data_IF_059172441575
#
_entry.id   IF_059172441575
#
_cell.length_a   1.000
_cell.length_b   1.000
_cell.length_c   1.000
_cell.angle_alpha   90.00
_cell.angle_beta   90.00
_cell.angle_gamma   90.00
#
_symmetry.space_group_name_H-M   'P 1'
#
loop_
_entity.id
_entity.type
_entity.pdbx_description
1 polymer ?
#
# COMPACT_ATOMS: atom_id res chain seq x y z
N UNK A 1 20.82 -28.47 -4.87
CA UNK A 1 20.80 -27.40 -3.58
C UNK A 1 21.11 -26.90 -3.72
N UNK A 2 20.51 -25.13 -3.86
CA UNK A 2 20.92 -23.98 -3.73
C UNK A 2 21.20 -23.70 -2.02
N UNK A 3 21.93 -23.13 -1.48
CA UNK A 3 22.05 -22.63 -0.30
C UNK A 3 21.28 -21.02 0.02
N UNK A 4 20.51 -21.09 0.85
CA UNK A 4 19.52 -19.94 1.15
C UNK A 4 19.65 -19.04 1.87
N UNK A 5 20.91 -18.62 1.86
CA UNK A 5 21.93 -18.16 2.99
C UNK A 5 21.85 -16.81 2.66
N UNK A 6 22.24 -16.17 1.47
CA UNK A 6 22.06 -14.78 1.06
C UNK A 6 21.06 -13.95 1.03
N UNK A 7 19.58 -14.79 0.73
CA UNK A 7 18.25 -14.33 0.57
C UNK A 7 17.76 -13.77 1.48
N UNK A 8 18.04 -14.56 2.72
CA UNK A 8 17.23 -14.27 3.95
C UNK A 8 17.13 -12.58 4.47
N UNK A 9 18.69 -12.08 4.22
CA UNK A 9 18.45 -10.48 4.80
C UNK A 9 18.25 -9.33 3.79
N UNK A 10 17.77 -10.61 2.70
CA UNK A 10 16.91 -9.50 1.57
C UNK A 10 15.43 -9.64 1.54
N UNK A 11 14.91 -10.82 1.98
CA UNK A 11 13.43 -11.17 2.48
C UNK A 11 13.24 -10.16 3.52
N UNK A 12 13.76 -10.17 4.66
CA UNK A 12 13.75 -9.73 5.73
C UNK A 12 13.27 -8.09 5.69
N UNK A 13 14.51 -7.48 4.75
CA UNK A 13 14.37 -6.01 3.99
C UNK A 13 12.98 -6.18 2.87
N UNK A 14 12.82 -6.78 2.73
CA UNK A 14 11.49 -6.32 1.86
C UNK A 14 10.52 -6.69 1.98
N UNK A 15 9.92 -7.29 3.21
CA UNK A 15 8.76 -7.11 4.09
C UNK A 15 9.14 -5.98 5.25
N UNK A 16 10.20 -5.52 4.93
CA UNK A 16 9.92 -4.57 6.11
C UNK A 16 9.69 -3.38 5.63
N UNK A 17 9.84 -3.36 4.11
CA UNK A 17 9.67 -2.41 3.42
C UNK A 17 8.04 -1.75 3.18
N UNK A 18 7.47 -3.30 2.73
CA UNK A 18 6.03 -3.47 2.79
C UNK A 18 5.07 -2.98 3.64
N UNK A 19 6.11 -3.29 4.73
CA UNK A 19 5.30 -3.06 5.96
C UNK A 19 5.12 -1.88 6.85
N UNK A 20 6.50 -0.95 6.49
CA UNK A 20 6.46 0.44 6.40
C UNK A 20 5.39 0.95 5.83
N UNK A 21 5.69 0.73 4.03
CA UNK A 21 4.67 1.66 3.27
C UNK A 21 3.02 1.20 3.93
N UNK A 22 2.83 0.43 4.11
CA UNK A 22 1.32 -0.27 4.97
C UNK A 22 1.09 0.73 6.02
N UNK A 23 1.98 1.03 6.89
CA UNK A 23 1.63 1.80 7.77
C UNK A 23 1.41 3.17 7.20
N UNK A 24 2.28 3.91 6.31
CA UNK A 24 2.39 4.85 5.78
C UNK A 24 1.29 5.38 5.17
N UNK A 25 0.47 4.19 4.07
CA UNK A 25 -1.03 4.65 3.54
C UNK A 25 -1.99 4.44 4.42
N UNK A 26 -2.08 3.53 5.42
CA UNK A 26 -3.07 3.44 6.83
C UNK A 26 -2.93 5.23 7.39
N UNK A 27 -2.08 5.97 7.62
CA UNK A 27 -1.86 7.21 8.21
C UNK A 27 -2.54 8.01 7.71
N UNK A 28 -1.82 7.95 6.61
CA UNK A 28 -2.73 9.11 5.01
C UNK A 28 -3.37 9.29 4.85
N UNK A 29 -4.67 7.58 4.90
CA UNK A 29 -5.92 7.60 4.52
C UNK A 29 -6.29 7.99 5.20
N UNK A 30 -6.13 7.61 6.65
CA UNK A 30 -7.18 8.35 8.27
C UNK A 30 -6.95 10.13 7.96
N UNK A 31 -5.87 10.66 7.75
CA UNK A 31 -5.61 11.88 7.36
C UNK A 31 -6.70 12.52 6.49
N UNK A 32 -6.27 11.83 5.46
CA UNK A 32 -7.29 12.23 3.95
C UNK A 32 -8.94 11.78 4.49
N UNK A 33 -9.47 10.83 4.98
CA UNK A 33 -10.71 10.86 5.59
C UNK A 33 -11.06 11.87 6.47
N UNK A 34 -10.12 12.73 7.15
CA UNK A 34 -10.81 13.74 7.57
C UNK A 34 -10.78 15.15 7.59
N UNK A 35 -10.42 15.11 6.62
CA UNK A 35 -11.09 16.59 5.37
C UNK A 35 -12.81 16.58 5.16
N UNK A 36 -13.01 17.80 5.11
CA UNK A 36 -13.98 17.90 5.08
C UNK A 36 -15.05 17.86 3.41
N UNK A 37 -14.16 18.34 2.34
CA UNK A 37 -14.42 18.39 0.88
C UNK A 37 -13.52 16.99 0.63
N UNK A 38 -14.14 16.12 0.66
CA UNK A 38 -13.55 14.69 -0.02
C UNK A 38 -14.64 13.75 -0.27
N UNK A 39 -16.06 14.04 -0.23
CA UNK A 39 -17.32 13.30 -0.29
C UNK A 39 -17.04 12.62 -1.74
N UNK A 40 -16.71 12.57 -2.77
CA UNK A 40 -16.48 11.69 -4.13
C UNK A 40 -15.32 10.82 -4.00
N UNK A 41 -14.34 10.92 -2.90
CA UNK A 41 -13.82 10.17 -2.86
C UNK A 41 -13.39 9.24 -1.44
N UNK A 42 -14.37 9.46 -0.44
CA UNK A 42 -14.62 9.29 0.85
C UNK A 42 -14.66 7.85 0.51
N UNK A 43 -15.63 6.82 -0.12
CA UNK A 43 -15.68 5.65 -0.15
C UNK A 43 -14.53 4.78 -0.82
N UNK A 44 -13.90 5.35 -1.83
CA UNK A 44 -12.53 4.72 -3.05
C UNK A 44 -11.47 5.21 -1.49
N UNK A 45 -11.13 6.27 -0.90
CA UNK A 45 -10.44 6.09 0.76
C UNK A 45 -10.60 5.43 2.03
N UNK A 46 -11.83 5.03 2.11
CA UNK A 46 -12.07 4.32 3.17
C UNK A 46 -11.90 2.70 2.54
N UNK A 47 -12.03 2.36 1.28
CA UNK A 47 -11.75 0.81 0.82
C UNK A 47 -10.49 1.42 0.79
N UNK A 48 -9.29 1.93 0.47
CA UNK A 48 -7.86 2.10 0.90
C UNK A 48 -7.21 1.51 2.09
N UNK A 49 -7.50 2.80 3.23
CA UNK A 49 -7.98 1.98 4.82
C UNK A 49 -7.52 0.76 5.13
N UNK A 50 -8.82 0.36 4.76
CA UNK A 50 -9.14 -0.94 4.94
C UNK A 50 -8.34 -1.85 4.61
N UNK A 51 -7.81 -1.71 3.01
CA UNK A 51 -6.90 -2.93 2.45
C UNK A 51 -6.01 -2.56 2.88
N UNK A 52 -5.01 -1.56 3.28
CA UNK A 52 -3.69 -1.17 4.18
C UNK A 52 -3.54 -1.78 5.13
N UNK A 53 -4.80 -1.69 6.16
CA UNK A 53 -5.08 -2.50 7.50
C UNK A 53 -4.96 -4.06 7.30
N UNK A 54 -5.52 -4.96 6.06
CA UNK A 54 -5.40 -5.96 5.72
C UNK A 54 -4.46 -6.62 5.37
N UNK A 55 -3.69 -5.86 4.71
CA UNK A 55 -2.48 -5.99 4.10
C UNK A 55 -1.62 -5.88 4.86
N UNK A 56 -1.60 -5.04 5.77
CA UNK A 56 -0.49 -5.02 7.01
C UNK A 56 -0.87 -6.49 7.76
N UNK A 57 -1.58 -7.00 8.12
CA UNK A 57 -2.01 -8.05 9.09
C UNK A 57 -1.44 -9.39 8.10
N UNK A 58 -2.11 -9.31 6.94
CA UNK A 58 -1.39 -10.33 5.81
C UNK A 58 0.06 -10.34 5.81
N UNK A 59 1.01 -9.11 5.70
CA UNK A 59 2.47 -9.54 5.73
C UNK A 59 2.95 -9.69 7.17
N UNK A 60 2.32 -9.17 8.26
CA UNK A 60 2.49 -9.97 9.66
C UNK A 60 2.77 -11.79 9.33
N UNK A 61 1.22 -12.25 9.35
CA UNK A 61 1.34 -13.45 9.10
C UNK A 61 2.30 -14.18 7.96
N UNK A 62 3.04 -13.76 6.52
CA UNK A 62 3.65 -14.33 6.19
C UNK A 62 5.06 -13.93 6.58
N UNK A 63 5.77 -12.74 7.26
CA UNK A 63 6.57 -12.70 7.93
C UNK A 63 6.54 -13.68 9.43
N UNK A 64 5.64 -13.92 9.72
CA UNK A 64 5.55 -14.60 11.15
C UNK A 64 6.01 -16.21 10.42
N UNK A 65 5.35 -16.71 8.92
CA UNK A 65 6.16 -17.61 8.66
C UNK A 65 7.45 -17.62 7.89
N UNK A 66 8.01 -16.71 7.72
CA UNK A 66 9.21 -16.58 7.36
C UNK A 66 10.45 -16.65 8.32
N UNK A 67 10.02 -16.26 9.26
CA UNK A 67 11.00 -16.51 10.45
C UNK A 67 11.18 -17.53 11.22
N UNK A 68 10.61 -18.43 10.57
CA UNK A 68 10.74 -20.18 10.72
C UNK A 68 11.94 -20.31 9.99
N UNK A 69 12.45 -20.06 8.61
CA UNK A 69 13.53 -19.92 8.02
C UNK A 69 14.62 -19.03 7.88
N UNK A 70 14.53 -17.93 8.73
CA UNK A 70 14.93 -16.71 9.08
C UNK A 70 16.05 -17.43 10.59
N UNK A 71 17.38 -16.91 10.52
CA UNK A 71 18.26 -16.84 11.14
C UNK A 71 18.25 -15.86 12.17
N UNK A 72 17.55 -15.83 13.63
CA UNK A 72 17.59 -14.64 14.69
C UNK A 72 17.46 -13.21 13.92
N UNK A 73 16.84 -12.95 13.21
CA UNK A 73 16.78 -11.27 13.08
C UNK A 73 15.13 -11.56 12.70
N UNK A 74 14.58 -10.85 14.63
CA UNK A 74 13.25 -10.43 14.77
C UNK A 74 13.43 -9.18 13.98
N UNK A 75 12.29 -8.75 12.76
CA UNK A 75 11.77 -7.89 12.57
C UNK A 75 10.82 -7.45 13.46
N UNK A 76 11.37 -6.02 14.16
CA UNK A 76 10.29 -5.54 15.05
C UNK A 76 9.38 -4.55 14.30
N UNK A 77 8.54 -5.63 13.44
CA UNK A 77 7.15 -4.46 12.72
C UNK A 77 5.98 -3.65 13.36
N UNK A 78 7.04 -2.75 13.98
CA UNK A 78 6.23 -1.47 14.64
C UNK A 78 6.29 -0.63 13.16
N UNK A 79 4.84 -0.07 13.10
CA UNK A 79 4.96 1.69 12.26
C UNK A 79 5.69 2.24 13.06
N UNK A 80 6.87 3.04 11.98
CA UNK A 80 7.39 4.35 12.43
C UNK A 80 6.53 5.59 12.27
N UNK A 81 6.27 6.14 13.37
CA UNK A 81 6.04 7.81 12.86
C UNK A 81 7.10 8.41 11.91
N UNK A 82 8.47 8.60 12.22
CA UNK A 82 9.21 9.53 11.04
C UNK A 82 9.05 9.85 9.66
N UNK A 83 9.04 8.44 9.32
CA UNK A 83 9.13 8.87 7.85
C UNK A 83 7.56 9.21 6.85
N UNK A 84 6.40 9.32 7.88
CA UNK A 84 5.34 9.76 7.11
C UNK A 84 5.40 11.63 7.01
N UNK A 85 5.81 11.97 7.88
CA UNK A 85 5.77 14.06 8.07
C UNK A 85 5.82 14.80 6.68
N UNK A 86 6.80 14.46 5.40
CA UNK A 86 6.85 15.08 4.57
C UNK A 86 5.65 14.90 3.52
N UNK A 87 5.66 13.21 3.67
CA UNK A 87 3.82 13.27 3.18
C UNK A 87 2.46 13.91 3.62
N UNK A 88 2.13 13.82 4.54
CA UNK A 88 1.32 14.70 5.69
C UNK A 88 1.30 15.78 5.47
N UNK A 89 2.49 16.80 5.35
CA UNK A 89 2.31 18.05 4.83
C UNK A 89 1.72 18.30 3.33
N UNK A 90 2.53 17.18 2.53
CA UNK A 90 2.13 17.36 0.97
C UNK A 90 0.64 17.58 1.22
N UNK A 91 0.24 16.19 1.74
CA UNK A 91 -1.32 15.88 1.82
C UNK A 91 -2.74 17.45 2.64
N UNK A 92 -1.73 17.76 3.40
CA UNK A 92 -2.67 18.68 4.13
C UNK A 92 -2.85 19.99 3.33
N UNK A 93 -1.74 20.36 2.58
CA UNK A 93 -2.26 21.48 1.96
C UNK A 93 -3.07 21.32 0.64
N UNK A 94 -3.17 19.94 0.49
CA UNK A 94 -4.44 19.82 -0.69
C UNK A 94 -5.57 19.75 -0.32
N UNK A 95 -6.61 20.37 -0.99
CA UNK A 95 -7.47 20.64 -0.54
C UNK A 95 -8.70 20.12 -1.73
N UNK A 96 -8.32 20.32 -3.07
CA UNK A 96 -8.80 19.82 -4.07
C UNK A 96 -9.00 18.25 -4.18
N UNK A 97 -10.64 18.21 -4.62
CA UNK A 97 -10.60 16.37 -4.55
C UNK A 97 -9.43 16.07 -5.69
N UNK A 98 -9.51 16.04 -6.81
CA UNK A 98 -8.52 15.86 -7.73
C UNK A 98 -7.34 15.81 -7.67
N UNK A 99 -6.50 16.34 -6.71
CA UNK A 99 -5.14 16.65 -6.00
C UNK A 99 -5.34 15.54 -5.35
N UNK A 100 -6.08 15.66 -4.44
CA UNK A 100 -6.09 14.17 -3.69
C UNK A 100 -6.09 12.67 -4.11
N UNK A 101 -6.57 12.71 -5.16
CA UNK A 101 -6.76 11.66 -5.73
C UNK A 101 -5.29 11.02 -6.51
N UNK A 102 -4.70 12.23 -6.98
CA UNK A 102 -3.45 11.98 -7.69
C UNK A 102 -2.62 11.90 -6.88
N UNK A 103 -2.25 12.43 -5.52
CA UNK A 103 -1.66 12.33 -4.44
C UNK A 103 -1.27 10.45 -4.45
N UNK A 104 -2.95 10.24 -4.21
CA UNK A 104 -2.77 8.45 -3.66
C UNK A 104 -3.03 7.69 -4.53
N UNK A 105 -3.04 8.27 -6.15
CA UNK A 105 -2.75 7.36 -7.29
C UNK A 105 -1.33 7.08 -7.22
N UNK A 106 -0.18 7.99 -6.63
CA UNK A 106 1.31 8.07 -6.62
C UNK A 106 1.79 7.10 -5.32
N UNK A 107 1.22 7.72 -4.36
CA UNK A 107 1.51 6.57 -3.26
C UNK A 107 0.80 5.06 -3.74
N UNK A 108 0.09 4.57 -4.07
CA UNK A 108 -0.39 3.41 -4.71
C UNK A 108 0.57 2.82 -5.90
N UNK A 109 0.83 3.52 -6.68
CA UNK A 109 1.71 3.77 -7.66
C UNK A 109 3.54 3.07 -6.92
N UNK A 110 4.30 3.57 -5.96
CA UNK A 110 5.06 3.49 -5.49
C UNK A 110 5.16 2.16 -4.99
N UNK A 111 3.89 1.86 -4.08
CA UNK A 111 3.29 0.48 -3.32
C UNK A 111 3.77 -0.47 -4.27
N UNK A 112 3.21 -0.44 -5.42
CA UNK A 112 2.82 -1.45 -6.33
C UNK A 112 4.30 -1.78 -6.52
N UNK A 113 5.02 -0.91 -6.76
CA UNK A 113 6.51 -1.36 -7.33
C UNK A 113 7.18 -2.20 -6.23
N UNK A 114 7.10 -1.70 -4.95
CA UNK A 114 7.69 -2.31 -3.96
C UNK A 114 7.81 -3.71 -3.36
N UNK A 115 6.28 -4.40 -4.45
CA UNK A 115 5.65 -5.49 -3.90
C UNK A 115 6.69 -6.48 -4.71
N UNK A 116 7.16 -5.71 -6.20
CA UNK A 116 8.07 -6.41 -6.99
C UNK A 116 9.36 -7.43 -6.24
N UNK A 117 9.99 -7.09 -5.12
CA UNK A 117 10.99 -7.44 -4.27
C UNK A 117 10.54 -8.59 -3.62
N UNK A 118 9.48 -8.56 -3.10
CA UNK A 118 8.43 -9.96 -2.41
C UNK A 118 8.54 -11.14 -3.55
N UNK A 119 8.11 -11.00 -3.88
CA UNK A 119 7.50 -12.08 -5.48
C UNK A 119 8.81 -13.38 -5.13
N UNK A 120 9.95 -12.87 -5.60
CA UNK A 120 11.04 -13.57 -5.67
C UNK A 120 11.54 -14.35 -4.86
N UNK A 121 11.14 -14.26 -3.34
CA UNK A 121 11.83 -14.97 -2.18
C UNK A 121 10.37 -16.47 -1.59
N UNK A 122 9.38 -15.98 -2.77
CA UNK A 122 7.67 -17.09 -2.38
C UNK A 122 8.11 -17.66 -3.77
N UNK A 123 8.46 -18.19 -4.77
CA UNK A 123 8.49 -18.73 -5.78
C UNK A 123 8.11 -20.18 -5.62
N UNK A 124 8.77 -20.75 -4.50
CA UNK A 124 8.24 -21.99 -3.92
C UNK A 124 7.00 -22.41 -2.86
N UNK A 125 6.25 -21.21 -2.81
CA UNK A 125 5.39 -20.95 -1.67
C UNK A 125 3.93 -20.46 -2.45
N UNK A 126 3.85 -21.45 -3.23
CA UNK A 126 2.23 -21.27 -3.73
C UNK A 126 1.18 -19.87 -3.28
N UNK A 127 0.85 -20.48 -1.83
CA UNK A 127 -0.25 -20.01 -1.07
C UNK A 127 0.26 -18.22 -0.95
N UNK A 128 0.99 -17.55 -0.38
CA UNK A 128 1.86 -16.62 -0.29
C UNK A 128 2.07 -15.82 -1.15
N UNK A 129 2.74 -16.67 -2.44
CA UNK A 129 2.79 -16.29 -3.83
C UNK A 129 1.08 -15.48 -4.27
N UNK A 130 0.19 -16.76 -3.90
CA UNK A 130 -1.13 -16.20 -4.26
C UNK A 130 -1.69 -14.63 -3.66
N UNK A 131 -1.61 -14.98 -2.31
CA UNK A 131 -2.11 -13.61 -1.56
C UNK A 131 -1.29 -12.33 -2.17
N UNK A 132 0.20 -12.21 -2.24
CA UNK A 132 0.88 -11.24 -2.53
C UNK A 132 0.34 -10.61 -4.54
N UNK A 133 -0.21 -11.67 -4.88
CA UNK A 133 -0.84 -11.57 -5.93
C UNK A 133 -2.38 -10.69 -5.99
N UNK A 134 -3.22 -11.47 -5.30
CA UNK A 134 -4.48 -10.58 -4.85
C UNK A 134 -4.24 -9.09 -4.32
N UNK A 135 -2.89 -8.88 -3.20
CA UNK A 135 -2.70 -7.28 -3.04
C UNK A 135 -2.52 -6.04 -4.10
N UNK A 136 -1.69 -6.80 -4.90
CA UNK A 136 -0.95 -6.74 -6.43
C UNK A 136 -2.33 -5.98 -7.30
N UNK A 137 -3.12 -7.04 -7.70
CA UNK A 137 -4.27 -6.83 -8.11
C UNK A 137 -5.28 -5.73 -7.32
N UNK A 138 -5.40 -5.81 -5.93
CA UNK A 138 -6.50 -4.75 -5.51
C UNK A 138 -5.79 -3.28 -5.56
N UNK A 139 -4.39 -3.36 -5.47
CA UNK A 139 -3.78 -1.49 -5.66
C UNK A 139 -3.95 -1.45 -7.21
N UNK A 140 -4.23 -2.22 -7.85
CA UNK A 140 -4.25 -2.05 -9.38
C UNK A 140 -5.30 -1.23 -9.74
N UNK A 141 -6.79 -1.97 -9.21
CA UNK A 141 -7.92 -1.60 -9.48
C UNK A 141 -8.12 -0.24 -8.67
N UNK A 142 -7.46 -0.12 -7.48
CA UNK A 142 -7.88 1.47 -6.78
C UNK A 142 -6.85 2.55 -7.57
N UNK A 143 -5.59 2.23 -8.38
CA UNK A 143 -4.93 3.02 -8.93
C UNK A 143 -5.58 3.58 -10.33
N UNK A 144 -6.17 2.48 -11.09
CA UNK A 144 -7.63 2.74 -11.77
C UNK A 144 -8.45 3.64 -11.34
N UNK A 145 -9.26 3.45 -10.13
CA UNK A 145 -10.41 4.40 -9.89
C UNK A 145 -9.70 5.70 -9.37
N UNK A 146 -9.07 5.50 -8.88
CA UNK A 146 -8.00 6.94 -8.85
C UNK A 146 -7.89 8.14 -9.88
N UNK A 147 -7.24 7.68 -11.07
CA UNK A 147 -6.89 7.99 -11.90
C UNK A 147 -8.55 8.56 -12.69
N UNK A 148 -9.70 8.02 -12.72
CA UNK A 148 -10.74 7.89 -12.98
C UNK A 148 -11.29 9.37 -12.16
N UNK A 149 -10.69 9.45 -10.58
CA UNK A 149 -11.31 11.09 -9.80
C UNK A 149 -10.70 11.48 -10.44
N UNK A 150 -9.14 11.79 -10.99
CA UNK A 150 -8.60 12.60 -11.34
C UNK A 150 -9.08 13.42 -12.85
N UNK A 151 -9.64 12.86 -13.35
CA UNK A 151 -9.92 13.07 -14.75
C UNK A 151 -11.45 14.02 -14.55
N UNK A 152 -11.55 14.92 -15.51
CA UNK A 152 -12.72 16.08 -15.03
C UNK A 152 -13.84 15.02 -15.81
N UNK A 153 -14.91 14.57 -15.11
CA UNK A 153 -16.42 14.20 -15.41
C UNK A 153 -16.73 14.96 -16.61
N UNK A 154 -16.61 14.80 -17.84
CA UNK A 154 -17.13 15.31 -18.78
C UNK A 154 -18.73 15.58 -17.92
N UNK A 155 -19.08 16.94 -17.69
CA UNK A 155 -20.78 17.20 -17.47
C UNK A 155 -21.27 16.27 -18.54
N UNK A 156 -22.37 15.53 -17.79
CA UNK A 156 -23.28 14.81 -18.98
C UNK A 156 -24.18 16.12 -18.96
N UNK A 157 -24.14 17.22 -20.04
CA UNK A 157 -24.87 17.99 -20.72
C UNK A 157 -26.24 16.92 -21.29
N UNK A 158 -27.28 16.74 -20.89
CA UNK A 158 -28.38 16.67 -21.29
C UNK A 158 -29.60 17.59 -21.05
N UNK A 159 -29.12 18.71 -21.51
CA UNK A 159 -30.61 19.65 -21.70
C UNK A 159 -31.83 19.35 -22.58
N UNK A 160 -32.48 19.50 -21.75
CA UNK A 160 -34.14 19.70 -22.44
C UNK A 160 -34.90 19.31 -21.22
#
# INVERSE_FOLDING_TARGET
MRTYEGDKPELARSIRLLWDQQCIRESLYLKALRKDRIGALRRVLSQGYFSAMLFKRELKTIYDYAKCFMSDTDLDLVCKEQGDQAQIIILTDLEEERHIAGFFRGLEESVLESYQGLFHHFDWDTHTRQLLLEHKDRIRDFINTMAHCESPIQMRSVAH
#
